data_IF_119533195301
#
_entry.id   IF_119533195301
#
_cell.length_a   1.000
_cell.length_b   1.000
_cell.length_c   1.000
_cell.angle_alpha   90.00
_cell.angle_beta   90.00
_cell.angle_gamma   90.00
#
_symmetry.space_group_name_H-M   'P 1'
#
loop_
_entity.id
_entity.type
_entity.pdbx_description
1 polymer ?
#
# COMPACT_ATOMS: atom_id res chain seq x y z
N UNK A 1 -0.07 16.08 11.73
CA UNK A 1 0.31 15.36 10.14
C UNK A 1 0.54 13.79 10.89
N UNK A 2 0.22 12.63 10.03
CA UNK A 2 1.07 11.57 10.00
C UNK A 2 2.38 11.27 9.40
N UNK A 3 3.17 10.58 10.03
CA UNK A 3 4.32 10.32 9.32
C UNK A 3 4.46 9.98 8.11
N UNK A 4 3.86 9.33 7.32
CA UNK A 4 3.38 9.63 5.51
C UNK A 4 3.41 11.17 5.13
N UNK A 5 2.37 11.71 6.00
CA UNK A 5 2.05 13.06 5.53
C UNK A 5 3.05 13.95 5.29
N UNK A 6 4.12 14.01 6.22
CA UNK A 6 5.14 14.67 6.21
C UNK A 6 6.56 14.18 5.44
N UNK A 7 6.38 13.18 5.30
CA UNK A 7 7.58 12.65 4.89
C UNK A 7 7.30 13.26 2.88
N UNK A 8 5.91 12.73 2.72
CA UNK A 8 5.56 13.20 1.34
C UNK A 8 5.92 15.29 0.94
N UNK A 9 5.04 15.72 1.84
CA UNK A 9 5.58 17.28 1.97
C UNK A 9 7.30 17.39 1.75
N UNK A 10 8.10 16.74 2.46
CA UNK A 10 9.56 16.64 2.95
C UNK A 10 10.15 16.32 1.23
N UNK A 11 9.78 15.54 0.72
CA UNK A 11 10.28 14.78 -0.60
C UNK A 11 9.74 15.96 -1.86
N UNK A 12 8.45 16.57 -1.77
CA UNK A 12 7.72 17.50 -2.58
C UNK A 12 8.56 18.61 -2.81
N UNK A 13 8.77 19.10 -1.15
CA UNK A 13 10.04 20.39 -1.01
C UNK A 13 10.94 20.18 -1.51
N UNK A 14 11.80 19.05 -1.49
CA UNK A 14 13.19 18.85 -2.25
C UNK A 14 12.81 18.54 -3.65
N UNK A 15 11.47 18.00 -4.16
CA UNK A 15 11.13 17.84 -5.81
C UNK A 15 11.47 19.42 -6.39
N UNK A 16 10.53 20.45 -5.84
CA UNK A 16 10.89 21.43 -6.30
C UNK A 16 11.62 22.14 -6.56
N UNK A 17 13.24 21.81 -5.39
CA UNK A 17 14.13 22.75 -5.49
C UNK A 17 15.15 22.08 -6.42
N UNK A 18 14.71 20.49 -6.64
CA UNK A 18 15.68 19.81 -7.42
C UNK A 18 15.31 20.39 -9.29
N UNK A 19 13.80 20.67 -9.18
CA UNK A 19 13.33 21.17 -10.85
C UNK A 19 14.12 22.30 -10.81
N UNK A 20 13.62 22.99 -10.02
CA UNK A 20 13.58 24.46 -10.08
C UNK A 20 15.48 24.64 -10.65
N UNK A 21 16.57 24.08 -9.62
CA UNK A 21 17.92 23.88 -10.50
C UNK A 21 17.61 23.52 -11.39
N UNK A 22 17.38 22.47 -12.09
CA UNK A 22 17.26 21.47 -13.32
C UNK A 22 17.13 22.40 -14.73
N UNK A 23 15.54 23.19 -14.42
CA UNK A 23 15.56 24.23 -15.39
C UNK A 23 16.08 25.67 -15.08
N UNK A 24 16.27 26.11 -14.38
CA UNK A 24 17.45 27.30 -14.34
C UNK A 24 18.63 26.94 -15.35
N UNK A 25 18.80 25.75 -15.72
CA UNK A 25 20.59 25.53 -15.58
C UNK A 25 19.89 24.61 -17.43
N UNK A 26 18.86 25.31 -17.83
CA UNK A 26 18.42 24.54 -19.07
C UNK A 26 18.49 22.87 -19.34
N UNK A 27 18.26 22.02 -18.16
CA UNK A 27 18.22 20.67 -17.79
C UNK A 27 17.26 20.60 -17.99
N UNK A 28 15.95 20.04 -18.61
CA UNK A 28 14.55 19.84 -18.34
C UNK A 28 14.44 18.40 -18.18
N UNK A 29 15.74 17.30 -19.09
CA UNK A 29 15.57 15.70 -18.94
C UNK A 29 15.80 15.40 -17.72
N UNK A 30 16.71 15.99 -16.86
CA UNK A 30 16.42 15.82 -14.95
C UNK A 30 16.06 16.36 -14.33
N UNK A 31 14.89 17.45 -14.83
CA UNK A 31 14.00 18.01 -14.14
C UNK A 31 13.16 16.71 -13.94
N UNK A 32 12.43 16.32 -15.76
CA UNK A 32 11.60 15.60 -16.12
C UNK A 32 11.30 14.34 -15.12
N UNK A 33 12.95 13.94 -14.69
CA UNK A 33 13.52 12.39 -14.29
C UNK A 33 13.11 12.39 -12.97
N UNK A 34 13.36 13.68 -12.48
CA UNK A 34 12.82 13.88 -10.73
C UNK A 34 11.35 13.99 -10.49
N UNK A 35 10.75 14.72 -11.37
CA UNK A 35 9.27 14.68 -11.36
C UNK A 35 8.62 13.40 -11.13
N UNK A 36 9.37 12.69 -12.41
CA UNK A 36 8.53 11.31 -12.72
C UNK A 36 8.66 10.20 -11.24
N UNK A 37 10.50 10.13 -10.39
CA UNK A 37 10.13 9.50 -9.73
C UNK A 37 9.71 10.25 -8.16
N UNK A 38 9.12 11.09 -7.98
CA UNK A 38 8.26 11.78 -7.23
C UNK A 38 7.04 11.28 -7.08
N UNK A 39 5.93 11.29 -8.59
CA UNK A 39 4.83 11.03 -9.12
C UNK A 39 4.48 9.31 -8.77
N UNK A 40 5.75 8.25 -8.96
CA UNK A 40 5.86 6.93 -8.48
C UNK A 40 5.70 6.90 -7.10
N UNK A 41 6.28 7.84 -6.54
CA UNK A 41 6.70 7.93 -4.98
C UNK A 41 5.17 8.10 -4.25
N UNK A 42 4.60 9.13 -5.05
CA UNK A 42 3.12 9.33 -4.54
C UNK A 42 2.42 8.20 -4.40
N UNK A 43 2.32 7.44 -5.63
CA UNK A 43 1.41 6.45 -6.18
C UNK A 43 2.00 5.48 -5.75
N UNK A 44 2.90 4.89 -5.34
CA UNK A 44 3.55 3.39 -4.84
C UNK A 44 3.34 3.54 -3.73
N UNK A 45 4.06 4.91 -2.66
CA UNK A 45 4.15 4.18 -1.20
C UNK A 45 3.44 5.35 -0.68
N UNK A 46 2.45 6.88 -0.96
CA UNK A 46 1.77 7.95 -0.02
C UNK A 46 0.37 7.18 -0.22
N UNK A 47 -0.24 6.99 -1.65
CA UNK A 47 -1.66 7.22 -2.10
C UNK A 47 -1.81 5.73 -2.19
N UNK A 48 -1.06 4.47 -2.37
CA UNK A 48 -1.69 3.25 -1.96
C UNK A 48 -1.63 2.99 -0.44
N UNK A 49 -0.92 2.92 0.51
CA UNK A 49 -0.94 3.29 1.70
C UNK A 49 -1.55 3.98 2.70
N UNK A 50 -2.42 4.74 2.05
CA UNK A 50 -3.17 6.10 2.52
C UNK A 50 -4.57 5.39 2.22
N UNK A 51 -4.88 4.48 1.35
CA UNK A 51 -5.90 4.00 1.11
C UNK A 51 -7.21 4.15 1.92
N UNK A 52 -6.71 3.14 2.86
CA UNK A 52 -7.97 3.41 4.37
C UNK A 52 -8.41 4.39 5.04
N UNK A 53 -7.40 5.40 4.95
CA UNK A 53 -7.56 7.05 5.15
C UNK A 53 -8.30 7.46 4.99
N UNK A 54 -8.56 7.43 3.40
CA UNK A 54 -9.15 8.57 2.23
C UNK A 54 -10.68 7.73 1.80
N UNK A 55 -10.92 5.91 2.92
CA UNK A 55 -12.04 5.62 2.15
C UNK A 55 -12.64 5.49 3.69
N UNK A 56 -12.57 5.67 4.62
CA UNK A 56 -12.95 5.97 6.22
C UNK A 56 -14.37 6.67 5.88
N UNK A 57 -15.22 6.12 6.95
CA UNK A 57 -16.55 6.66 6.72
C UNK A 57 -16.54 7.54 7.51
N UNK A 58 -15.80 8.14 8.50
CA UNK A 58 -15.75 9.01 9.66
C UNK A 58 -15.16 9.95 8.79
N UNK A 59 -15.55 11.18 9.19
CA UNK A 59 -14.35 12.93 8.46
C UNK A 59 -13.76 12.88 9.72
N UNK A 60 -12.84 12.53 10.32
CA UNK A 60 -11.92 12.70 11.22
C UNK A 60 -10.66 14.04 10.82
N UNK A 61 -10.28 14.23 11.91
CA UNK A 61 -8.55 15.29 11.57
C UNK A 61 -7.81 14.22 10.68
N UNK A 62 -7.80 12.83 10.83
CA UNK A 62 -6.42 12.49 9.94
C UNK A 62 -7.13 12.41 8.73
N UNK A 63 -8.27 11.78 8.81
CA UNK A 63 -8.98 12.31 6.51
C UNK A 63 -8.44 13.30 6.22
N UNK A 64 -9.14 14.60 6.56
CA UNK A 64 -8.99 15.90 6.49
C UNK A 64 -6.68 15.98 6.35
N UNK A 65 -6.67 15.99 6.95
CA UNK A 65 -5.21 15.86 7.16
C UNK A 65 -4.55 15.28 5.92
N UNK A 66 -4.59 13.80 5.62
CA UNK A 66 -4.36 13.05 4.35
C UNK A 66 -5.00 14.10 3.55
N UNK A 67 -6.00 14.38 2.85
CA UNK A 67 -6.12 15.29 2.08
C UNK A 67 -6.04 16.18 1.42
N UNK A 68 -5.85 17.56 2.51
CA UNK A 68 -5.08 18.57 2.49
C UNK A 68 -3.70 18.15 2.15
N UNK A 69 -2.86 17.22 2.43
CA UNK A 69 -1.48 17.31 1.54
C UNK A 69 -1.76 16.42 0.47
N UNK A 70 -2.72 15.75 -0.01
CA UNK A 70 -2.97 14.92 -1.63
C UNK A 70 -2.86 16.20 -2.62
N UNK A 71 -3.80 16.88 -1.84
CA UNK A 71 -4.15 18.59 -2.65
C UNK A 71 -3.24 19.19 -2.64
N UNK A 72 -2.60 19.96 -1.88
CA UNK A 72 -1.51 20.66 -1.95
C UNK A 72 -0.14 19.64 -2.74
N UNK A 73 -0.22 18.54 -2.99
CA UNK A 73 0.98 17.78 -3.47
C UNK A 73 0.54 17.91 -5.27
N UNK A 74 -1.06 17.46 -5.27
CA UNK A 74 -1.05 17.42 -6.50
C UNK A 74 -0.98 18.91 -7.44
N UNK A 75 -1.78 19.66 -6.69
CA UNK A 75 -1.04 21.50 -7.22
C UNK A 75 -0.40 21.64 -7.50
N UNK A 76 0.85 20.91 -6.62
CA UNK A 76 2.36 21.37 -6.86
C UNK A 76 2.91 20.48 -8.01
N UNK A 77 2.44 19.43 -8.21
CA UNK A 77 2.81 18.20 -9.14
C UNK A 77 2.49 19.29 -10.58
N UNK A 78 1.62 19.84 -10.77
CA UNK A 78 0.42 20.07 -11.40
C UNK A 78 1.35 21.43 -12.64
N UNK A 79 1.65 22.45 -11.23
CA UNK A 79 2.58 23.83 -11.58
C UNK A 79 3.56 22.91 -12.26
N UNK A 80 4.29 22.24 -11.60
CA UNK A 80 5.72 21.81 -11.80
C UNK A 80 5.80 20.76 -13.18
N UNK A 81 4.82 20.08 -13.85
CA UNK A 81 4.63 19.69 -15.09
C UNK A 81 3.86 20.60 -16.19
N UNK A 82 4.02 21.83 -15.25
CA UNK A 82 2.91 22.78 -16.53
C UNK A 82 3.70 22.69 -17.91
N UNK A 83 5.69 23.24 -17.91
CA UNK A 83 6.31 23.26 -18.88
C UNK A 83 6.62 21.90 -19.70
N UNK A 84 6.58 20.91 -19.32
CA UNK A 84 6.45 19.74 -20.02
C UNK A 84 5.19 18.79 -20.27
N UNK A 85 4.11 19.30 -20.05
CA UNK A 85 3.14 18.46 -20.06
C UNK A 85 1.57 19.38 -20.10
N UNK A 86 1.59 20.23 -20.87
CA UNK A 86 0.46 21.81 -20.33
C UNK A 86 -1.12 21.35 -20.39
N UNK A 87 -1.39 20.29 -21.17
CA UNK A 87 -2.70 19.78 -21.63
C UNK A 87 -2.94 18.93 -19.75
N UNK A 88 -2.03 18.12 -19.75
CA UNK A 88 -2.52 17.29 -18.57
C UNK A 88 -2.33 18.01 -17.14
N UNK A 89 -1.35 19.17 -16.86
CA UNK A 89 -1.39 19.65 -16.18
C UNK A 89 -2.48 20.60 -15.94
N UNK A 90 -2.73 21.12 -17.06
CA UNK A 90 -4.25 21.65 -16.78
C UNK A 90 -5.07 21.24 -16.17
N UNK A 91 -5.43 20.26 -17.01
CA UNK A 91 -7.05 19.72 -16.69
C UNK A 91 -6.77 18.76 -15.73
N UNK A 92 -5.64 18.62 -14.83
CA UNK A 92 -5.75 18.61 -13.17
C UNK A 92 -5.87 19.02 -12.39
N UNK A 93 -5.19 20.96 -12.89
CA UNK A 93 -5.46 22.36 -11.98
C UNK A 93 -6.96 22.42 -12.03
N UNK A 94 -7.23 22.64 -13.28
CA UNK A 94 -8.87 22.59 -13.62
C UNK A 94 -9.84 22.30 -12.33
N UNK A 95 -9.48 20.39 -12.31
CA UNK A 95 -10.06 19.43 -11.55
C UNK A 95 -10.29 20.06 -10.18
N UNK A 96 -9.15 20.36 -9.52
CA UNK A 96 -8.30 20.85 -8.06
C UNK A 96 -8.68 22.06 -7.49
N UNK A 97 -8.06 22.89 -8.17
CA UNK A 97 -7.68 24.63 -7.97
C UNK A 97 -8.23 25.48 -8.65
N UNK A 98 -8.45 25.61 -10.17
CA UNK A 98 -9.15 26.50 -10.81
C UNK A 98 -9.90 27.20 -10.69
N UNK A 99 -9.55 28.97 -10.29
CA UNK A 99 -11.10 30.05 -9.63
C UNK A 99 -11.61 29.44 -8.31
N UNK A 100 -10.98 28.58 -7.42
CA UNK A 100 -10.81 28.15 -5.52
C UNK A 100 -10.47 28.85 -4.93
N UNK A 101 -10.94 29.50 -3.94
CA UNK A 101 -9.91 30.18 -3.38
C UNK A 101 -8.66 31.61 -3.22
N UNK A 102 -9.39 31.73 -4.44
CA UNK A 102 -8.42 33.00 -4.89
C UNK A 102 -7.43 32.78 -6.40
N UNK A 103 -7.61 31.01 -5.93
CA UNK A 103 -5.86 30.61 -7.28
C UNK A 103 -6.62 31.00 -8.94
N UNK A 104 -5.19 30.92 -9.06
CA UNK A 104 -5.77 31.41 -11.20
C UNK A 104 -6.66 30.75 -11.60
N UNK A 105 -7.36 31.01 -12.73
CA UNK A 105 -8.03 30.24 -14.04
C UNK A 105 -7.18 29.31 -14.26
N UNK A 106 -6.16 29.56 -14.32
CA UNK A 106 -5.24 28.45 -15.44
C UNK A 106 -4.04 28.12 -14.32
N UNK A 107 -3.64 26.89 -14.52
CA UNK A 107 -2.01 26.15 -14.50
C UNK A 107 -0.99 27.15 -14.47
N UNK A 108 -1.12 27.64 -16.06
CA UNK A 108 -0.18 28.19 -16.65
C UNK A 108 0.29 30.03 -16.14
N UNK A 109 -1.04 30.52 -15.40
CA UNK A 109 -0.82 31.71 -14.59
C UNK A 109 -0.96 31.60 -13.00
N UNK A 110 -0.05 30.80 -12.85
CA UNK A 110 0.21 30.53 -11.18
C UNK A 110 2.07 30.48 -11.08
N UNK A 111 2.33 31.17 -10.58
CA UNK A 111 3.84 31.31 -9.60
C UNK A 111 4.24 30.22 -9.99
N UNK A 112 6.08 29.91 -9.71
CA UNK A 112 6.63 28.72 -9.35
C UNK A 112 6.21 28.19 -7.84
N UNK A 113 5.60 26.65 -7.66
CA UNK A 113 5.27 26.17 -6.40
C UNK A 113 6.44 26.46 -5.44
N UNK A 114 6.50 27.41 -4.21
CA UNK A 114 7.44 27.39 -3.02
C UNK A 114 6.84 26.38 -1.78
N UNK A 115 8.14 25.81 -1.85
CA UNK A 115 8.21 24.69 -0.53
C UNK A 115 8.06 25.44 0.79
N UNK A 116 6.77 24.75 1.74
CA UNK A 116 6.91 25.51 2.94
C UNK A 116 8.17 25.12 4.10
N UNK A 117 8.44 26.34 4.76
CA UNK A 117 9.67 25.92 5.57
C UNK A 117 9.14 24.83 6.37
N UNK A 118 7.87 24.67 6.70
CA UNK A 118 7.80 23.42 7.94
C UNK A 118 7.95 22.00 7.32
N UNK A 119 7.90 22.11 6.14
CA UNK A 119 8.00 20.60 5.29
C UNK A 119 9.36 19.95 5.47
N UNK A 120 10.48 20.66 5.45
CA UNK A 120 11.56 20.34 5.69
C UNK A 120 11.86 19.44 6.45
N UNK A 121 12.48 17.78 6.32
CA UNK A 121 12.19 16.67 7.28
C UNK A 121 13.33 16.00 6.65
N UNK A 122 15.03 16.09 6.50
CA UNK A 122 15.84 15.24 5.51
C UNK A 122 16.12 14.44 6.58
N UNK A 123 15.98 14.10 7.84
CA UNK A 123 16.36 12.62 8.60
C UNK A 123 15.05 12.30 8.19
N UNK A 124 13.56 11.95 8.46
CA UNK A 124 12.54 11.30 7.78
C UNK A 124 12.75 10.97 6.28
N UNK A 125 13.31 11.67 5.27
CA UNK A 125 13.62 11.48 3.51
C UNK A 125 14.44 10.53 3.97
N UNK A 126 15.74 10.53 4.63
CA UNK A 126 16.75 9.60 4.30
C UNK A 126 16.53 8.54 5.02
N UNK A 127 15.70 8.21 6.30
CA UNK A 127 15.34 6.94 6.67
C UNK A 127 13.94 6.73 5.43
N UNK A 128 13.18 7.24 5.27
CA UNK A 128 12.42 6.40 4.02
C UNK A 128 13.37 6.44 2.96
N UNK A 129 13.89 6.41 2.34
CA UNK A 129 15.04 5.99 1.58
C UNK A 129 15.66 4.77 1.81
N UNK A 130 15.95 4.37 3.05
CA UNK A 130 16.58 3.40 3.91
C UNK A 130 15.41 2.81 3.60
N UNK A 131 13.98 2.77 4.07
CA UNK A 131 13.04 2.09 3.99
C UNK A 131 12.58 1.27 2.74
N UNK A 132 12.54 2.19 1.41
CA UNK A 132 12.22 1.75 0.19
C UNK A 132 13.57 0.93 -0.57
N UNK A 133 14.73 0.86 0.14
CA UNK A 133 15.53 0.63 -0.38
C UNK A 133 15.71 -1.10 0.27
N UNK A 134 15.35 -0.59 1.21
CA UNK A 134 15.11 -2.55 2.37
C UNK A 134 14.38 -3.40 1.76
N UNK A 135 13.28 -2.58 0.92
CA UNK A 135 11.43 -3.55 0.95
C UNK A 135 11.91 -3.78 -0.06
N UNK A 136 13.22 -3.50 -1.54
CA UNK A 136 13.00 -3.36 -2.48
C UNK A 136 14.54 -4.98 -2.63
N UNK A 137 15.22 -4.84 -1.30
CA UNK A 137 15.97 -5.93 -1.72
C UNK A 137 15.47 -6.94 -0.25
N UNK A 138 14.84 -7.10 0.61
CA UNK A 138 13.94 -7.84 0.97
C UNK A 138 12.71 -8.50 -0.05
N UNK A 139 12.48 -8.10 -0.58
CA UNK A 139 11.32 -8.55 -1.84
C UNK A 139 12.45 -9.73 -3.14
N UNK A 140 13.30 -9.04 -2.70
CA UNK A 140 14.35 -9.67 -4.05
C UNK A 140 15.01 -10.98 -3.54
N UNK A 141 15.52 -10.73 -2.09
CA UNK A 141 15.69 -11.89 -1.27
C UNK A 141 14.04 -13.11 -1.14
N UNK A 142 13.04 -12.59 -0.54
CA UNK A 142 12.02 -13.24 -1.12
C UNK A 142 12.08 -14.05 -2.22
N UNK A 143 12.18 -13.51 -3.22
CA UNK A 143 11.75 -14.25 -4.27
C UNK A 143 13.04 -15.00 -4.66
N UNK A 144 14.73 -14.70 -4.33
CA UNK A 144 15.66 -15.69 -4.57
C UNK A 144 15.33 -16.97 -3.75
N UNK A 145 14.81 -16.98 -2.70
CA UNK A 145 14.31 -18.21 -1.59
C UNK A 145 13.09 -18.60 -2.26
N UNK A 146 12.35 -18.00 -3.13
CA UNK A 146 11.26 -18.64 -3.45
C UNK A 146 9.80 -18.64 -3.00
N UNK A 147 9.81 -17.60 -1.66
CA UNK A 147 8.93 -17.29 -0.45
C UNK A 147 8.00 -16.52 -1.05
N UNK A 148 6.70 -16.82 -1.44
CA UNK A 148 5.60 -15.49 -1.49
C UNK A 148 5.37 -14.59 -0.40
N UNK A 149 5.41 -13.23 -0.71
CA UNK A 149 4.96 -12.51 0.47
C UNK A 149 3.76 -12.70 1.23
N UNK A 150 2.97 -13.32 0.58
CA UNK A 150 1.71 -13.75 1.50
C UNK A 150 1.88 -14.69 2.43
N UNK A 151 3.43 -15.70 2.43
CA UNK A 151 4.33 -16.30 3.89
C UNK A 151 4.33 -15.23 4.46
N UNK A 152 4.08 -15.35 5.86
CA UNK A 152 4.61 -14.40 7.03
C UNK A 152 5.97 -14.93 7.67
N UNK A 153 6.90 -13.89 7.68
CA UNK A 153 8.23 -14.73 8.21
C UNK A 153 8.54 -13.90 9.80
N UNK A 154 9.17 -14.65 10.43
CA UNK A 154 9.58 -14.67 11.81
C UNK A 154 10.13 -13.02 11.97
N UNK A 155 11.01 -12.78 11.26
CA UNK A 155 11.96 -11.60 11.62
C UNK A 155 13.05 -11.38 10.34
N UNK A 156 13.35 -10.33 10.84
CA UNK A 156 14.45 -9.94 9.39
C UNK A 156 15.95 -9.21 10.37
N UNK A 157 17.17 -9.45 9.82
CA UNK A 157 18.31 -8.72 10.55
C UNK A 157 18.19 -7.33 9.64
N UNK A 158 18.75 -6.53 10.29
CA UNK A 158 18.85 -5.00 9.41
C UNK A 158 20.10 -4.90 9.55
N UNK A 159 21.04 -4.79 8.75
CA UNK A 159 22.60 -4.02 8.69
C UNK A 159 22.38 -1.97 8.54
N UNK A 160 21.71 -1.91 9.47
CA UNK A 160 21.25 -0.14 9.41
C UNK A 160 21.15 0.20 10.86
N UNK A 161 21.38 1.54 11.31
CA UNK A 161 20.74 2.30 12.48
C UNK A 161 19.16 1.89 12.36
N UNK A 162 18.83 1.83 13.49
CA UNK A 162 17.49 1.59 14.20
C UNK A 162 16.92 2.53 13.44
N UNK A 163 15.34 2.15 12.50
CA UNK A 163 14.69 2.84 12.01
C UNK A 163 13.76 3.83 12.87
N UNK A 164 13.18 4.96 13.02
CA UNK A 164 11.69 5.19 13.52
C UNK A 164 10.71 4.35 13.59
N UNK A 165 9.70 4.14 14.67
CA UNK A 165 9.04 2.84 15.26
C UNK A 165 8.05 2.86 13.42
N UNK A 166 7.51 3.81 13.09
CA UNK A 166 6.79 4.21 12.35
C UNK A 166 7.36 3.79 10.77
N UNK A 167 8.70 4.21 10.78
CA UNK A 167 9.37 3.82 9.67
C UNK A 167 9.37 2.30 9.21
N UNK A 168 9.68 1.68 10.37
CA UNK A 168 10.08 0.10 10.72
C UNK A 168 8.65 -0.74 10.50
N UNK A 169 7.74 0.10 10.90
CA UNK A 169 6.23 -0.66 10.57
C UNK A 169 5.88 -0.60 9.63
N UNK A 170 5.98 0.21 8.63
CA UNK A 170 5.93 0.22 6.84
C UNK A 170 6.68 -0.64 6.60
N UNK A 171 8.10 -0.95 6.63
CA UNK A 171 9.04 -2.13 6.72
C UNK A 171 8.75 -3.32 6.59
N UNK A 172 8.31 -3.40 8.07
CA UNK A 172 7.86 -4.90 8.46
C UNK A 172 6.39 -5.47 7.62
N UNK A 173 5.67 -4.25 7.26
CA UNK A 173 4.28 -4.53 6.83
C UNK A 173 4.33 -4.91 4.99
N UNK A 174 5.27 -4.10 4.60
CA UNK A 174 5.64 -4.51 2.71
C UNK A 174 6.18 -5.41 2.61
N UNK A 175 6.90 -5.87 3.87
CA UNK A 175 7.60 -7.59 3.21
C UNK A 175 7.03 -8.45 4.57
N UNK A 176 5.58 -8.02 4.96
CA UNK A 176 5.31 -9.19 5.94
C UNK A 176 5.81 -10.00 6.56
N UNK A 177 6.47 -8.83 7.60
CA UNK A 177 7.70 -9.81 8.28
C UNK A 177 7.50 -9.14 10.09
N UNK A 178 7.27 -10.35 11.11
CA UNK A 178 6.93 -9.63 12.43
C UNK A 178 7.80 -9.14 13.32
N UNK A 179 8.91 -9.09 13.07
CA UNK A 179 10.03 -8.34 13.82
C UNK A 179 10.83 -8.23 13.00
N UNK A 180 11.97 -6.60 13.40
CA UNK A 180 12.82 -6.48 12.65
C UNK A 180 14.28 -6.44 14.14
N UNK A 181 15.29 -7.04 13.86
CA UNK A 181 16.41 -7.11 14.68
C UNK A 181 17.64 -5.77 14.02
N UNK A 182 18.08 -5.04 14.43
CA UNK A 182 18.86 -4.85 14.08
C UNK A 182 20.70 -5.01 14.23
N UNK A 183 21.61 -5.45 13.60
CA UNK A 183 22.94 -5.76 13.51
C UNK A 183 23.83 -5.55 12.72
N UNK A 184 25.00 -5.18 12.82
CA UNK A 184 26.00 -5.20 11.99
C UNK A 184 25.81 -3.37 11.37
N UNK A 185 27.09 -3.08 10.25
CA UNK A 185 26.69 -1.83 9.17
C UNK A 185 26.96 -2.21 7.68
N UNK A 186 26.20 -2.40 7.27
CA UNK A 186 26.12 -3.02 5.74
C UNK A 186 25.49 -2.34 4.94
N UNK A 187 24.05 -1.75 5.27
CA UNK A 187 23.24 -1.81 3.92
C UNK A 187 22.22 -2.13 3.60
N UNK A 188 22.44 -3.40 4.34
CA UNK A 188 21.26 -4.77 3.60
C UNK A 188 20.22 -5.20 4.74
N UNK A 189 19.99 -6.60 4.59
CA UNK A 189 19.12 -7.10 5.27
C UNK A 189 18.85 -8.34 5.28
N UNK A 190 19.01 -9.59 6.05
CA UNK A 190 19.04 -10.94 5.76
C UNK A 190 17.38 -11.35 6.80
N UNK A 191 17.03 -12.45 5.87
CA UNK A 191 15.42 -12.76 6.44
C UNK A 191 15.73 -14.05 7.10
N UNK A 192 14.63 -14.29 7.80
CA UNK A 192 14.34 -15.48 8.93
C UNK A 192 13.66 -16.49 7.67
N UNK A 193 14.02 -17.44 7.36
CA UNK A 193 13.22 -18.43 6.43
C UNK A 193 12.69 -19.52 6.77
N UNK A 194 12.74 -19.87 8.15
CA UNK A 194 12.33 -20.88 8.53
C UNK A 194 11.32 -20.49 9.36
N UNK A 195 9.91 -21.30 8.69
CA UNK A 195 8.59 -21.19 8.50
C UNK A 195 8.74 -22.15 9.07
N UNK A 196 7.48 -21.70 11.08
CA UNK A 196 7.13 -22.47 11.80
C UNK A 196 5.36 -22.65 11.36
N UNK A 197 5.37 -23.82 12.05
CA UNK A 197 3.71 -24.35 11.66
C UNK A 197 2.79 -23.60 11.80
N UNK A 198 2.58 -22.67 12.82
CA UNK A 198 1.99 -21.09 12.77
C UNK A 198 1.75 -20.38 11.78
N UNK A 199 3.36 -19.43 11.27
CA UNK A 199 3.60 -19.33 10.40
C UNK A 199 2.95 -19.67 8.91
N UNK A 200 3.24 -20.85 8.91
CA UNK A 200 2.87 -21.54 7.66
C UNK A 200 1.43 -21.78 7.12
N UNK A 201 0.66 -22.04 8.61
CA UNK A 201 -0.77 -21.86 8.34
C UNK A 201 -1.71 -20.84 8.52
N UNK A 202 -0.82 -18.94 8.98
CA UNK A 202 -0.89 -17.95 8.70
C UNK A 202 -0.96 -17.77 6.98
N UNK A 203 -0.01 -18.64 6.58
CA UNK A 203 0.40 -18.02 4.73
C UNK A 203 -1.04 -18.33 3.85
N UNK A 204 -1.10 -19.82 4.20
CA UNK A 204 -2.24 -20.76 3.88
C UNK A 204 -3.33 -20.15 4.24
N UNK A 205 -3.91 -19.57 5.28
CA UNK A 205 -5.07 -18.55 5.45
C UNK A 205 -5.09 -17.40 4.48
N UNK A 206 -4.27 -16.61 4.35
CA UNK A 206 -3.74 -15.86 3.29
C UNK A 206 -3.92 -15.81 1.80
N UNK A 207 -3.50 -16.83 1.69
CA UNK A 207 -3.86 -17.37 0.18
C UNK A 207 -5.36 -18.06 0.04
N UNK A 208 -6.20 -18.71 1.08
CA UNK A 208 -7.42 -18.94 1.45
C UNK A 208 -8.08 -17.52 0.94
N UNK A 209 -8.12 -16.42 1.48
CA UNK A 209 -8.11 -15.34 1.27
C UNK A 209 -8.40 -14.85 -0.11
N UNK A 210 -7.35 -15.11 -0.55
CA UNK A 210 -7.26 -14.22 -1.83
C UNK A 210 -7.99 -15.43 -2.62
N UNK A 211 -8.32 -16.78 -2.53
CA UNK A 211 -9.03 -17.74 -3.87
C UNK A 211 -10.20 -17.56 -3.16
N UNK A 212 -10.58 -17.02 -1.88
CA UNK A 212 -11.97 -16.96 -1.94
C UNK A 212 -12.44 -15.51 -2.46
N UNK A 213 -11.66 -14.47 -2.66
CA UNK A 213 -12.02 -13.23 -2.93
C UNK A 213 -11.96 -13.27 -4.47
N UNK A 214 -11.20 -13.73 -5.59
CA UNK A 214 -11.31 -14.35 -6.65
C UNK A 214 -12.83 -14.99 -6.73
N UNK A 215 -13.11 -16.22 -5.87
CA UNK A 215 -14.67 -16.90 -6.67
C UNK A 215 -15.69 -15.64 -5.97
N UNK A 216 -15.58 -14.89 -5.38
CA UNK A 216 -16.65 -13.50 -4.59
C UNK A 216 -16.67 -13.15 -6.37
N UNK A 217 -15.32 -12.63 -6.64
CA UNK A 217 -15.43 -11.97 -7.97
C UNK A 217 -16.19 -12.47 -8.85
N UNK A 218 -15.56 -13.70 -9.42
CA UNK A 218 -16.00 -14.72 -10.14
C UNK A 218 -17.79 -14.93 -10.62
N UNK A 219 -18.34 -15.17 -9.25
CA UNK A 219 -19.53 -15.53 -9.00
C UNK A 219 -20.67 -13.73 -9.26
N UNK A 220 -19.92 -12.47 -9.67
CA UNK A 220 -20.50 -11.35 -9.95
C UNK A 220 -20.66 -10.64 -8.51
N UNK A 221 -20.08 -10.50 -7.21
CA UNK A 221 -20.35 -9.87 -6.11
C UNK A 221 -19.75 -8.88 -6.19
N UNK A 222 -19.98 -7.49 -5.38
CA UNK A 222 -20.02 -6.04 -5.42
C UNK A 222 -18.96 -6.49 -4.33
N UNK A 223 -17.85 -5.62 -4.13
CA UNK A 223 -17.19 -5.05 -3.32
C UNK A 223 -17.64 -5.40 -1.91
N UNK A 224 -18.59 -4.79 -1.73
CA UNK A 224 -18.83 -4.65 -0.46
C UNK A 224 -20.03 -5.25 0.47
N UNK A 225 -20.27 -7.01 -0.80
CA UNK A 225 -21.06 -7.48 -0.49
C UNK A 225 -20.77 -8.47 0.38
N UNK A 226 -21.63 -8.88 1.31
CA UNK A 226 -21.55 -9.65 2.87
C UNK A 226 -21.73 -10.99 2.10
N UNK A 227 -21.10 -11.94 2.70
CA UNK A 227 -21.08 -13.59 2.62
C UNK A 227 -20.96 -14.10 3.53
N UNK A 228 -22.07 -15.26 3.63
CA UNK A 228 -21.55 -16.72 4.46
C UNK A 228 -20.86 -17.49 3.22
N UNK A 229 -19.56 -18.00 3.95
CA UNK A 229 -18.32 -18.75 3.64
C UNK A 229 -18.86 -20.64 4.25
N UNK A 230 -18.74 -21.37 3.39
CA UNK A 230 -18.62 -22.75 3.58
C UNK A 230 -17.49 -23.76 3.27
N UNK A 231 -17.09 -24.60 4.10
CA UNK A 231 -16.08 -25.44 3.59
C UNK A 231 -16.32 -26.74 3.70
N UNK A 232 -15.91 -27.67 2.94
CA UNK A 232 -15.80 -29.39 3.13
C UNK A 232 -14.24 -29.42 2.52
N UNK A 233 -14.08 -30.79 3.45
CA UNK A 233 -12.64 -31.15 3.33
C UNK A 233 -11.69 -31.37 4.42
N UNK A 234 -10.71 -31.95 4.72
CA UNK A 234 -10.00 -31.96 5.83
C UNK A 234 -8.74 -31.49 5.76
N UNK A 235 -7.65 -31.69 6.79
CA UNK A 235 -6.01 -31.26 6.02
C UNK A 235 -5.38 -29.99 6.58
N UNK A 236 -4.47 -29.45 5.66
CA UNK A 236 -3.59 -28.53 6.42
C UNK A 236 -4.67 -26.90 6.18
N UNK A 237 -5.34 -26.98 4.84
CA UNK A 237 -6.07 -25.95 4.57
C UNK A 237 -7.31 -26.03 5.41
N UNK A 238 -8.50 -26.94 5.92
CA UNK A 238 -9.22 -26.67 6.84
C UNK A 238 -8.19 -26.30 8.33
N UNK A 239 -7.83 -26.59 8.52
CA UNK A 239 -6.76 -26.28 10.24
C UNK A 239 -6.35 -24.81 10.23
N UNK A 240 -5.65 -24.29 8.73
CA UNK A 240 -5.61 -22.91 8.42
C UNK A 240 -7.32 -22.14 8.43
N UNK A 241 -7.95 -22.76 8.16
CA UNK A 241 -9.36 -22.25 7.89
C UNK A 241 -9.20 -21.65 9.25
N UNK A 242 -9.89 -22.87 10.08
CA UNK A 242 -10.05 -22.85 11.23
C UNK A 242 -9.21 -21.90 12.46
N UNK A 243 -7.97 -21.91 12.28
CA UNK A 243 -6.89 -21.41 13.53
C UNK A 243 -7.13 -20.31 12.64
N UNK A 244 -7.55 -19.54 11.55
CA UNK A 244 -7.25 -18.28 11.18
C UNK A 244 -8.95 -17.51 10.91
N UNK A 245 -10.01 -17.83 11.56
CA UNK A 245 -11.13 -18.34 10.94
C UNK A 245 -11.35 -16.55 11.27
N UNK A 246 -11.58 -15.90 12.02
CA UNK A 246 -11.76 -14.39 12.01
C UNK A 246 -11.47 -13.70 11.17
N UNK A 247 -9.21 -13.94 10.84
CA UNK A 247 -9.02 -12.95 10.26
C UNK A 247 -9.56 -12.99 8.61
N UNK A 248 -10.28 -14.49 8.14
CA UNK A 248 -10.79 -15.14 6.60
C UNK A 248 -12.05 -14.51 6.98
N UNK A 249 -13.04 -14.12 8.13
CA UNK A 249 -14.55 -14.06 7.90
C UNK A 249 -13.91 -11.65 7.90
N UNK A 250 -13.47 -11.78 8.61
CA UNK A 250 -13.17 -10.16 7.94
C UNK A 250 -12.55 -9.48 6.68
N UNK A 251 -11.64 -10.06 6.41
CA UNK A 251 -11.32 -10.13 5.25
C UNK A 251 -11.99 -10.32 3.45
N UNK A 252 -12.77 -11.11 4.03
CA UNK A 252 -13.81 -11.85 2.86
C UNK A 252 -15.08 -10.88 3.05
N UNK A 253 -15.41 -10.21 4.08
CA UNK A 253 -16.51 -9.79 4.25
C UNK A 253 -17.53 -10.78 5.06
N UNK A 254 -17.55 -12.02 5.25
CA UNK A 254 -18.18 -12.99 5.60
C UNK A 254 -18.61 -13.11 7.13
N UNK A 255 -20.27 -12.75 6.94
CA UNK A 255 -21.07 -12.74 8.40
C UNK A 255 -20.81 -14.38 9.46
N UNK A 256 -20.73 -15.28 8.22
CA UNK A 256 -20.62 -16.46 8.88
C UNK A 256 -19.48 -17.57 8.21
N UNK A 257 -18.80 -18.79 9.09
CA UNK A 257 -18.06 -19.11 8.61
C UNK A 257 -18.55 -20.77 9.17
N UNK A 258 -18.49 -21.45 8.26
CA UNK A 258 -19.08 -22.96 8.54
C UNK A 258 -18.51 -24.19 7.63
N UNK A 259 -18.39 -25.20 8.32
CA UNK A 259 -18.27 -26.29 7.97
C UNK A 259 -19.30 -27.24 7.15
N UNK A 260 -19.00 -27.94 6.88
CA UNK A 260 -19.81 -28.52 5.79
C UNK A 260 -20.79 -27.66 4.46
N UNK A 261 -21.57 -28.85 3.66
CA UNK A 261 -21.93 -28.47 2.64
C UNK A 261 -22.97 -27.39 2.55
N UNK A 262 -22.90 -26.29 2.01
CA UNK A 262 -23.97 -25.24 1.94
C UNK A 262 -24.64 -25.32 1.13
N UNK A 263 -26.08 -24.81 1.57
CA UNK A 263 -27.06 -24.73 0.75
C UNK A 263 -27.39 -24.03 -0.85
N UNK A 264 -28.18 -24.74 -1.15
CA UNK A 264 -28.45 -24.82 -2.79
C UNK A 264 -28.64 -23.13 -3.40
N UNK A 265 -27.99 -23.01 -4.37
CA UNK A 265 -27.65 -21.65 -4.78
C UNK A 265 -26.44 -20.83 -4.62
N UNK A 266 -25.38 -21.90 -3.54
CA UNK A 266 -23.80 -21.45 -3.33
C UNK A 266 -23.31 -21.61 -4.33
N UNK A 267 -22.19 -20.20 -5.03
CA UNK A 267 -21.29 -20.38 -5.82
C UNK A 267 -20.36 -21.46 -5.37
N UNK A 268 -19.97 -22.06 -6.04
CA UNK A 268 -18.80 -23.44 -5.18
C UNK A 268 -17.43 -23.55 -6.03
N UNK A 269 -16.28 -23.47 -5.59
CA UNK A 269 -14.93 -23.78 -5.65
C UNK A 269 -14.19 -24.56 -5.03
N UNK A 270 -13.82 -25.71 -5.71
CA UNK A 270 -12.64 -27.10 -5.49
C UNK A 270 -11.32 -25.73 -5.28
N UNK A 271 -10.75 -25.06 -3.85
CA UNK A 271 -9.44 -24.35 -3.89
C UNK A 271 -8.23 -25.16 -3.85
N UNK A 272 -7.60 -25.08 -4.94
CA UNK A 272 -5.86 -25.59 -4.95
C UNK A 272 -4.91 -24.88 -4.36
N UNK A 273 -4.20 -25.20 -3.04
CA UNK A 273 -3.24 -24.16 -2.66
C UNK A 273 -2.14 -25.26 -2.32
N UNK A 274 -0.77 -24.94 -2.77
CA UNK A 274 0.13 -25.94 -2.66
C UNK A 274 0.32 -27.60 -2.45
N UNK A 275 -0.70 -27.78 -3.51
CA UNK A 275 -0.87 -29.26 -3.10
C UNK A 275 -2.09 -29.91 -2.61
N UNK A 276 -2.70 -29.16 -1.82
CA UNK A 276 -3.97 -29.07 -0.72
C UNK A 276 -4.90 -28.47 -1.54
N UNK A 277 -5.96 -29.51 -1.63
CA UNK A 277 -7.27 -28.82 -2.11
C UNK A 277 -8.35 -29.06 -0.72
N UNK A 278 -9.22 -27.74 -0.88
CA UNK A 278 -10.56 -27.68 -0.31
C UNK A 278 -11.56 -26.91 -0.66
N UNK A 279 -12.86 -27.43 -0.86
CA UNK A 279 -13.73 -27.13 -1.05
C UNK A 279 -14.92 -26.29 -0.48
N UNK A 280 -14.44 -24.79 -1.28
CA UNK A 280 -15.14 -23.79 -0.49
C UNK A 280 -16.55 -23.33 -1.60
N UNK A 281 -17.54 -22.78 -0.86
CA UNK A 281 -18.61 -22.22 -1.17
C UNK A 281 -18.88 -20.96 -0.10
N UNK A 282 -19.34 -20.20 -1.46
CA UNK A 282 -20.07 -18.44 -1.13
C UNK A 282 -21.27 -18.65 -1.34
N UNK A 283 -22.10 -17.23 -0.36
CA UNK A 283 -23.10 -17.95 -0.56
C UNK A 283 -23.62 -15.28 0.29
N UNK A 284 -24.02 -15.02 -1.02
CA UNK A 284 -24.37 -14.05 -1.07
C UNK A 284 -25.58 -13.51 0.22
N UNK A 285 -25.45 -12.57 0.86
CA UNK A 285 -25.93 -12.60 2.13
C UNK A 285 -27.07 -11.12 1.47
N UNK A 286 -28.35 -11.28 1.20
CA UNK A 286 -29.59 -10.52 0.97
C UNK A 286 -29.20 -9.01 1.99
N UNK A 287 -29.42 -8.00 1.21
CA UNK A 287 -29.35 -6.58 1.89
C UNK A 287 -30.98 -6.89 2.72
N UNK A 288 -30.51 -6.52 4.05
CA UNK A 288 -31.45 -6.13 4.90
C UNK A 288 -32.02 -4.88 4.80
#
# INVERSE_FOLDING_TARGET
RAQLDRWLLAELAVTIADVEKAMEAYDPPTAARRLEAFVLDLSTWYVRRSRRRFWKSESDADKRSAYQTLYRVLVSVAQLLAPFMPFVSETIYQNLAAGRQGQPESVHLCDWPVAGTEWRDDGLRQQMSVVRRLVATGLAARNTAGIKVRQPLRAVTIAERPLDPGLEAILLEELNIKAARYQGEGGGLTLDTEISQELRLEGLARDLVRKIQELRKQSGFAVEDRIRLFYEGDGVLAEALERWRDYIATETLAVAVARGAAPSGASTETLQIEGNDLRVSVIRVAAN
#
